data_IF_988366130926
#
_entry.id   IF_988366130926
#
_cell.length_a   1.000
_cell.length_b   1.000
_cell.length_c   1.000
_cell.angle_alpha   90.00
_cell.angle_beta   90.00
_cell.angle_gamma   90.00
#
_symmetry.space_group_name_H-M   'P 1'
#
loop_
_entity.id
_entity.type
_entity.pdbx_description
1 polymer ?
#
# COMPACT_ATOMS: atom_id res chain seq x y z
N UNK A 1 14.99 -4.87 4.79
CA UNK A 1 13.59 -4.04 5.29
C UNK A 1 13.08 -5.60 4.97
N UNK A 2 12.20 -4.85 6.22
CA UNK A 2 10.77 -5.82 6.83
C UNK A 2 9.84 -5.12 6.57
N UNK A 3 8.65 -5.77 6.59
CA UNK A 3 7.22 -5.47 6.54
C UNK A 3 6.27 -5.99 7.25
N UNK A 4 5.84 -5.16 8.37
CA UNK A 4 4.72 -5.37 9.23
C UNK A 4 3.27 -5.68 9.00
N UNK A 5 2.59 -6.29 9.64
CA UNK A 5 1.05 -6.29 9.42
C UNK A 5 0.78 -5.32 10.41
N UNK A 6 0.19 -4.40 10.34
CA UNK A 6 -1.12 -3.78 11.99
C UNK A 6 -1.99 -4.08 11.00
N UNK A 7 -3.22 -4.32 12.21
CA UNK A 7 -4.85 -4.94 11.62
C UNK A 7 -5.25 -3.73 12.91
N UNK A 8 -6.35 -3.10 12.72
CA UNK A 8 -7.38 -2.90 13.79
C UNK A 8 -7.64 -3.74 14.83
N UNK A 9 -7.55 -4.85 14.30
CA UNK A 9 -8.12 -5.82 15.56
C UNK A 9 -6.98 -6.43 16.39
N UNK A 10 -5.59 -6.10 16.30
CA UNK A 10 -4.76 -6.41 16.65
C UNK A 10 -4.61 -5.62 18.20
N UNK A 11 -4.56 -6.70 19.35
CA UNK A 11 -4.80 -5.84 20.93
C UNK A 11 -3.72 -4.99 21.07
N UNK A 12 -2.55 -5.64 20.79
CA UNK A 12 -1.36 -4.39 21.63
C UNK A 12 -0.70 -4.11 20.00
N UNK A 13 -1.00 -3.15 19.34
CA UNK A 13 -0.26 -2.71 18.21
C UNK A 13 0.74 -1.90 18.73
N UNK A 14 2.15 -1.89 18.06
CA UNK A 14 3.27 -0.66 18.08
C UNK A 14 2.64 0.62 17.64
N UNK A 15 1.95 1.68 18.89
CA UNK A 15 2.28 2.95 18.39
C UNK A 15 3.00 4.03 18.38
N UNK A 16 4.14 3.71 18.85
CA UNK A 16 4.99 4.29 18.01
C UNK A 16 5.38 3.67 16.50
N UNK A 17 5.39 2.69 16.12
CA UNK A 17 5.35 2.07 14.18
C UNK A 17 4.36 2.90 14.28
N UNK A 18 2.56 2.58 14.14
CA UNK A 18 1.73 3.42 12.97
C UNK A 18 1.94 4.89 13.54
N UNK A 19 2.42 5.29 14.79
CA UNK A 19 2.56 6.95 14.27
C UNK A 19 3.83 7.26 13.59
N UNK A 20 4.64 6.62 13.52
CA UNK A 20 5.99 6.98 12.72
C UNK A 20 5.74 6.73 10.92
N UNK A 21 4.31 6.04 11.02
CA UNK A 21 4.19 5.65 9.64
C UNK A 21 3.25 6.84 8.99
N UNK A 22 2.19 7.48 9.87
CA UNK A 22 1.35 8.64 9.80
C UNK A 22 2.31 9.82 9.48
N UNK A 23 3.40 9.68 10.21
CA UNK A 23 4.55 10.90 9.67
C UNK A 23 5.50 10.52 8.35
N UNK A 24 5.67 9.13 8.16
CA UNK A 24 5.99 9.22 6.60
C UNK A 24 4.62 9.72 5.66
N UNK A 25 3.83 9.65 6.07
CA UNK A 25 2.76 9.93 4.88
C UNK A 25 2.76 11.47 4.87
N UNK A 26 2.85 12.08 5.89
CA UNK A 26 2.56 13.51 6.00
C UNK A 26 4.09 14.25 4.91
N UNK A 27 5.18 13.32 5.23
CA UNK A 27 6.20 13.52 4.30
C UNK A 27 6.23 13.12 3.14
N UNK A 28 5.20 12.43 2.65
CA UNK A 28 5.38 11.98 1.18
C UNK A 28 4.23 12.78 0.73
N UNK A 29 3.02 12.35 1.04
CA UNK A 29 2.39 13.10 0.33
C UNK A 29 1.53 14.89 0.41
N UNK A 30 1.96 15.10 1.74
CA UNK A 30 1.48 16.58 1.90
C UNK A 30 3.35 17.03 1.63
N UNK A 31 4.64 16.97 1.96
CA UNK A 31 5.68 17.74 1.98
C UNK A 31 5.83 17.72 0.25
N UNK A 32 6.17 16.35 -0.14
CA UNK A 32 6.97 15.99 -1.15
C UNK A 32 6.10 16.32 -2.77
N UNK A 33 4.38 15.62 -2.25
CA UNK A 33 4.14 15.38 -3.49
C UNK A 33 2.86 16.77 -3.32
N UNK A 34 2.82 17.31 -2.64
CA UNK A 34 1.73 18.52 -2.17
C UNK A 34 0.26 18.14 -2.67
N UNK A 35 -0.07 16.91 -2.25
CA UNK A 35 -1.43 17.01 -2.41
C UNK A 35 -2.94 17.52 -1.33
N UNK A 36 -3.73 17.34 -1.69
CA UNK A 36 -4.39 18.44 -1.02
C UNK A 36 -5.20 16.98 0.18
N UNK A 37 -4.27 16.89 0.71
CA UNK A 37 -4.63 15.47 2.24
C UNK A 37 -5.08 16.23 3.36
N UNK A 38 -5.73 15.25 4.20
CA UNK A 38 -5.98 16.05 5.43
C UNK A 38 -4.70 15.18 6.47
N UNK A 39 -4.27 16.85 7.29
CA UNK A 39 -3.36 16.46 8.42
C UNK A 39 -3.54 17.27 9.99
N UNK A 40 -3.22 16.30 11.01
CA UNK A 40 -3.49 16.86 12.24
C UNK A 40 -1.78 16.70 12.99
N UNK A 41 -1.32 18.14 12.82
CA UNK A 41 -0.14 18.35 13.05
C UNK A 41 0.90 17.89 12.11
N UNK A 42 1.71 16.95 12.49
CA UNK A 42 2.81 16.17 11.91
C UNK A 42 2.49 14.70 11.21
N UNK A 43 0.93 14.67 11.28
CA UNK A 43 0.56 13.39 11.10
C UNK A 43 -0.73 13.51 9.62
N UNK A 44 -0.34 12.75 9.07
CA UNK A 44 -1.40 12.67 7.31
C UNK A 44 -2.47 11.23 8.36
N UNK A 45 -3.59 11.66 8.70
CA UNK A 45 -4.55 11.12 8.80
C UNK A 45 -6.16 11.07 7.90
N UNK A 46 -7.05 10.23 7.65
CA UNK A 46 -8.16 10.92 6.65
C UNK A 46 -8.79 9.75 7.59
N UNK A 47 -10.26 10.15 7.15
CA UNK A 47 -11.84 9.19 7.49
C UNK A 47 -11.41 7.76 7.38
N UNK A 48 -10.85 7.24 6.66
CA UNK A 48 -10.89 6.02 6.48
C UNK A 48 -9.80 5.11 7.12
N UNK A 49 -9.05 5.96 7.92
CA UNK A 49 -8.15 5.75 9.05
C UNK A 49 -9.19 5.08 10.20
N UNK A 50 -9.85 5.38 10.56
CA UNK A 50 -11.07 5.30 11.59
C UNK A 50 -11.90 4.15 10.80
N UNK A 51 -11.99 3.29 9.84
CA UNK A 51 -11.99 2.35 9.51
C UNK A 51 -11.49 0.59 10.18
N UNK A 52 -11.16 0.79 10.78
CA UNK A 52 -9.65 -0.27 11.43
C UNK A 52 -9.30 -0.55 9.88
N UNK A 53 -8.45 0.13 9.12
CA UNK A 53 -7.66 -0.82 8.15
C UNK A 53 -6.39 -1.98 8.66
N UNK A 54 -6.44 -2.39 7.58
CA UNK A 54 -4.65 -3.37 7.49
C UNK A 54 -3.61 -2.51 7.04
N UNK A 55 -2.51 -1.89 7.86
CA UNK A 55 -1.61 -1.05 7.00
C UNK A 55 -0.20 -2.42 7.16
N UNK A 56 0.21 -2.21 5.76
CA UNK A 56 1.31 -3.19 5.44
C UNK A 56 2.70 -1.27 6.23
N UNK A 57 3.62 -1.63 7.03
CA UNK A 57 4.89 -0.90 7.56
C UNK A 57 5.90 -1.48 6.96
N UNK A 58 6.28 -1.19 6.21
CA UNK A 58 7.80 -0.94 6.01
C UNK A 58 8.59 -0.54 6.66
N UNK A 59 9.74 -1.13 7.30
CA UNK A 59 10.39 -0.75 8.50
C UNK A 59 12.19 -1.79 7.91
N UNK A 60 13.04 -0.30 7.86
CA UNK A 60 14.67 -0.49 7.40
C UNK A 60 15.57 -1.70 8.65
N UNK A 61 16.81 -2.30 8.58
CA UNK A 61 17.43 -2.46 9.03
C UNK A 61 17.67 -1.49 10.19
N UNK A 62 17.71 -0.28 10.00
CA UNK A 62 18.04 0.35 11.14
C UNK A 62 16.69 0.77 12.03
N UNK A 63 15.51 0.00 11.87
CA UNK A 63 14.04 0.42 12.72
C UNK A 63 13.14 1.81 12.28
N UNK A 64 13.81 2.04 10.77
CA UNK A 64 13.20 3.38 10.38
C UNK A 64 12.31 3.17 9.68
N UNK A 65 10.75 3.83 9.69
CA UNK A 65 9.82 3.60 9.07
C UNK A 65 10.19 4.33 7.88
N UNK A 66 9.85 3.84 6.57
CA UNK A 66 10.70 3.85 5.23
C UNK A 66 9.25 3.36 4.43
N UNK A 67 7.98 2.44 4.60
CA UNK A 67 7.55 2.45 3.77
C UNK A 67 6.22 2.09 4.15
N UNK A 68 4.59 2.37 3.53
CA UNK A 68 3.25 1.84 4.06
C UNK A 68 2.56 1.76 2.59
N UNK A 69 1.56 0.94 3.18
CA UNK A 69 0.28 0.32 2.44
C UNK A 69 -0.99 0.47 3.40
N UNK A 70 -2.20 1.22 3.29
CA UNK A 70 -2.98 0.78 3.57
C UNK A 70 -3.96 0.04 2.90
N UNK A 71 -4.46 -0.84 3.86
CA UNK A 71 -5.67 -1.90 2.96
C UNK A 71 -6.52 -1.90 3.63
N UNK A 72 -8.11 -1.96 2.62
CA UNK A 72 -9.50 -2.09 3.28
C UNK A 72 -10.55 -2.86 2.55
N UNK A 73 -11.14 -3.23 3.05
CA UNK A 73 -12.17 -4.49 2.35
C UNK A 73 -12.87 -3.33 1.53
N UNK A 74 -13.22 -4.02 0.24
CA UNK A 74 -14.22 -3.25 -0.85
C UNK A 74 -15.29 -3.67 -0.48
N UNK A 75 -16.15 -4.90 -0.05
CA UNK A 75 -17.41 -4.31 1.16
C UNK A 75 -17.61 -3.05 1.64
N UNK A 76 -16.91 -2.67 2.11
CA UNK A 76 -16.97 -1.42 3.11
C UNK A 76 -16.75 -0.09 2.33
N UNK A 77 -16.72 0.96 3.17
CA UNK A 77 -16.06 2.62 2.24
C UNK A 77 -14.86 2.25 2.54
N UNK A 78 -14.22 3.16 1.08
CA UNK A 78 -13.06 2.63 0.92
C UNK A 78 -13.19 4.05 -0.40
N UNK A 79 -11.93 4.72 -0.49
CA UNK A 79 -10.67 5.37 -1.33
C UNK A 79 -11.58 5.40 -2.81
N UNK A 80 -11.75 4.81 -3.38
CA UNK A 80 -11.79 3.96 -5.39
C UNK A 80 -13.43 4.05 -5.13
N UNK A 81 -14.53 3.83 -4.16
CA UNK A 81 -15.79 3.86 -4.43
C UNK A 81 -16.05 5.18 -3.97
N UNK A 82 -15.40 5.99 -2.75
CA UNK A 82 -15.90 6.84 -2.16
C UNK A 82 -15.79 8.52 -2.48
N UNK A 83 -14.14 8.35 -2.23
CA UNK A 83 -13.13 9.71 -3.05
C UNK A 83 -12.86 9.67 -4.64
N UNK A 84 -13.04 8.62 -5.33
CA UNK A 84 -12.80 8.69 -6.50
C UNK A 84 -13.32 7.97 -7.58
N UNK A 85 -14.49 7.94 -7.24
CA UNK A 85 -15.72 6.81 -8.11
C UNK A 85 -15.94 7.06 -9.56
N UNK A 86 -15.38 8.73 -9.90
CA UNK A 86 -15.36 8.99 -11.40
C UNK A 86 -14.02 8.09 -12.17
N UNK A 87 -13.34 7.81 -11.65
CA UNK A 87 -11.92 6.76 -11.92
C UNK A 87 -12.75 5.47 -12.37
N UNK A 88 -13.59 4.70 -12.25
CA UNK A 88 -14.27 3.85 -12.92
C UNK A 88 -14.86 3.78 -13.58
N UNK A 89 -15.12 4.87 -14.74
CA UNK A 89 -16.09 5.31 -15.57
C UNK A 89 -17.17 4.87 -15.45
N UNK A 90 -17.65 3.59 -16.34
CA UNK A 90 -19.07 3.10 -16.31
C UNK A 90 -19.22 1.84 -15.48
N UNK A 91 -18.09 1.72 -14.92
CA UNK A 91 -18.03 0.09 -13.70
C UNK A 91 -18.41 0.43 -12.53
N UNK A 92 -18.97 -0.61 -12.06
CA UNK A 92 -19.41 -0.19 -10.72
C UNK A 92 -18.08 -0.36 -9.86
N UNK A 93 -18.20 -0.11 -8.57
CA UNK A 93 -17.27 0.05 -7.84
C UNK A 93 -17.68 -1.48 -7.50
N UNK A 94 -16.05 -2.30 -7.50
CA UNK A 94 -15.91 -3.50 -6.65
C UNK A 94 -16.58 -3.72 -5.03
N UNK A 95 -16.80 -4.81 -5.05
CA UNK A 95 -17.70 -5.14 -3.68
C UNK A 95 -17.65 -6.67 -3.53
N UNK A 96 -16.92 -7.24 -2.72
CA UNK A 96 -16.57 -8.46 -2.70
C UNK A 96 -15.63 -8.76 -1.43
N UNK A 97 -15.64 -10.27 -0.96
CA UNK A 97 -14.97 -10.39 0.52
C UNK A 97 -13.24 -10.77 -0.02
N UNK A 98 -13.25 -10.59 -1.28
CA UNK A 98 -11.87 -11.20 -1.89
C UNK A 98 -11.41 -10.61 -2.79
N UNK A 99 -11.63 -9.19 -2.74
CA UNK A 99 -11.25 -8.16 -3.40
C UNK A 99 -11.07 -6.69 -2.23
N UNK A 100 -9.53 -6.58 -1.78
CA UNK A 100 -9.22 -5.39 -0.91
C UNK A 100 -9.38 -3.95 -2.01
N UNK A 101 -8.97 -2.97 -1.43
CA UNK A 101 -8.67 -1.40 -1.88
C UNK A 101 -7.38 -1.02 -1.52
N UNK A 102 -6.23 -0.43 -2.06
CA UNK A 102 -5.23 -0.27 -1.41
C UNK A 102 -5.07 0.66 -1.41
N UNK A 103 -4.63 1.97 -0.68
CA UNK A 103 -4.43 3.41 -0.73
C UNK A 103 -3.08 3.64 0.14
N UNK A 104 -2.82 4.41 0.20
CA UNK A 104 -1.14 5.46 0.86
C UNK A 104 -0.33 4.55 0.51
N UNK A 105 -0.78 3.85 -0.75
CA UNK A 105 1.18 3.10 -1.16
C UNK A 105 2.34 4.77 -0.89
N UNK A 106 3.16 4.12 -0.52
CA UNK A 106 4.33 5.63 -0.32
C UNK A 106 5.65 4.84 -0.31
N UNK A 107 6.81 5.60 -0.25
CA UNK A 107 8.31 4.80 0.19
C UNK A 107 8.78 6.22 0.63
N UNK A 108 9.71 6.51 1.54
CA UNK A 108 10.49 7.53 2.14
C UNK A 108 11.83 7.22 1.14
N UNK A 109 11.76 8.35 -0.10
CA UNK A 109 13.14 8.55 -1.03
C UNK A 109 14.12 9.25 -0.61
N UNK A 110 14.22 9.85 0.69
CA UNK A 110 15.11 10.44 1.08
C UNK A 110 16.06 9.27 2.31
N UNK A 111 15.16 8.87 2.63
CA UNK A 111 15.85 7.50 3.45
C UNK A 111 15.78 6.30 2.66
N UNK A 112 15.78 6.51 1.19
CA UNK A 112 16.08 5.77 0.57
C UNK A 112 17.21 4.92 0.40
N UNK A 113 18.32 5.91 0.24
CA UNK A 113 19.82 5.28 0.77
C UNK A 113 20.66 4.90 2.08
N UNK A 114 19.55 4.54 2.59
CA UNK A 114 19.94 4.31 4.44
C UNK A 114 19.19 2.33 4.48
N UNK A 115 17.97 2.37 3.07
CA UNK A 115 18.35 0.66 2.78
C UNK A 115 18.76 -0.07 2.05
N UNK A 116 19.25 0.26 1.17
CA UNK A 116 20.52 -0.21 -0.02
C UNK A 116 20.94 1.19 -0.84
N UNK A 117 21.99 0.31 -2.05
CA UNK A 117 22.46 1.41 -2.54
C UNK A 117 21.44 1.40 -3.73
N UNK A 118 20.61 0.97 -3.80
CA UNK A 118 19.10 1.14 -4.87
C UNK A 118 18.04 1.00 -3.80
N UNK A 119 18.49 1.83 -2.73
CA UNK A 119 17.06 1.65 -1.66
C UNK A 119 16.10 1.96 -1.75
N UNK A 120 15.71 3.05 -2.78
CA UNK A 120 14.01 3.15 -3.30
C UNK A 120 13.29 2.32 -3.99
N UNK A 121 14.29 1.97 -4.97
CA UNK A 121 13.85 1.04 -5.42
C UNK A 121 13.44 -0.67 -4.67
N UNK A 122 14.55 -0.90 -3.90
CA UNK A 122 14.52 -2.30 -2.77
C UNK A 122 13.04 -1.93 -2.30
N UNK A 123 13.08 -0.80 -1.49
CA UNK A 123 11.88 -0.26 -1.05
C UNK A 123 10.82 -0.56 -1.39
N UNK A 124 10.70 0.12 -2.29
CA UNK A 124 9.57 -0.33 -3.57
C UNK A 124 8.93 -1.90 -3.99
N UNK A 125 10.15 -2.62 -4.34
CA UNK A 125 9.98 -4.46 -4.46
C UNK A 125 9.34 -4.74 -3.56
N UNK A 126 10.19 -4.52 -2.40
CA UNK A 126 9.61 -5.06 -0.89
C UNK A 126 8.13 -5.01 -0.65
N UNK A 127 8.41 -3.54 -0.66
CA UNK A 127 6.04 -2.81 -0.31
C UNK A 127 5.23 -3.59 -1.74
N UNK A 128 5.30 -3.80 -2.59
CA UNK A 128 4.67 -4.46 -3.67
C UNK A 128 4.41 -5.93 -3.25
N UNK A 129 5.86 -6.72 -3.02
CA UNK A 129 5.67 -8.21 -2.96
C UNK A 129 5.06 -8.41 -1.29
N UNK A 130 5.10 -7.32 -0.37
CA UNK A 130 4.50 -7.46 0.78
C UNK A 130 2.92 -7.44 0.19
N UNK A 131 2.10 -6.47 -0.17
CA UNK A 131 0.91 -6.61 -0.73
C UNK A 131 0.44 -7.72 -1.57
N UNK A 132 1.07 -8.72 -2.18
CA UNK A 132 1.18 -9.99 -2.57
C UNK A 132 0.97 -11.01 -2.05
N UNK A 133 2.04 -11.07 -1.10
CA UNK A 133 2.00 -11.81 0.19
C UNK A 133 1.25 -11.66 0.83
N UNK A 134 0.61 -10.71 1.62
CA UNK A 134 -0.53 -10.43 2.15
C UNK A 134 -1.75 -10.86 1.54
N UNK A 135 -2.06 -10.68 0.40
CA UNK A 135 -3.18 -10.97 -0.21
C UNK A 135 -3.17 -12.50 -0.55
N UNK A 136 -1.96 -13.48 -0.88
CA UNK A 136 -2.11 -14.82 -1.02
C UNK A 136 -2.44 -15.09 0.06
N UNK A 137 -2.12 -14.89 1.50
CA UNK A 137 -1.58 -15.33 2.86
C UNK A 137 -3.56 -15.07 3.69
N UNK A 138 -4.21 -13.98 3.16
CA UNK A 138 -5.65 -13.93 2.97
C UNK A 138 -6.73 -14.30 2.62
N UNK A 139 -6.50 -15.07 0.96
CA UNK A 139 -6.95 -15.57 0.42
C UNK A 139 -7.50 -14.69 -1.08
N UNK A 140 -7.46 -13.60 -0.85
CA UNK A 140 -7.77 -11.94 -1.76
C UNK A 140 -7.38 -12.96 -3.28
N UNK A 141 -8.52 -12.68 -4.04
CA UNK A 141 -8.08 -12.86 -5.71
C UNK A 141 -7.71 -11.06 -6.24
N UNK A 142 -7.20 -10.41 -5.81
CA UNK A 142 -7.38 -9.06 -5.85
C UNK A 142 -7.40 -7.66 -5.53
N UNK A 143 -6.18 -6.46 -5.49
CA UNK A 143 -6.18 -5.46 -5.34
C UNK A 143 -6.87 -4.45 -6.27
N UNK A 144 -7.72 -3.53 -5.51
CA UNK A 144 -8.24 -2.04 -6.52
C UNK A 144 -6.82 -0.89 -5.92
N UNK A 145 -7.06 -0.24 -6.37
CA UNK A 145 -5.89 1.14 -6.49
C UNK A 145 -6.57 2.19 -7.47
N UNK A 146 -6.68 3.23 -6.50
CA UNK A 146 -6.11 4.65 -7.20
C UNK A 146 -4.68 4.89 -7.25
N UNK A 147 -3.79 5.25 -8.01
CA UNK A 147 -2.75 5.54 -8.76
C UNK A 147 -2.37 6.74 -9.78
N UNK A 148 -1.50 6.83 -9.90
CA UNK A 148 -0.69 8.13 -11.33
C UNK A 148 -0.39 7.03 -12.33
N UNK A 149 -0.30 7.08 -13.30
CA UNK A 149 0.63 6.95 -15.08
C UNK A 149 2.04 7.09 -14.26
N UNK A 150 2.70 7.24 -13.22
CA UNK A 150 3.58 7.47 -13.17
C UNK A 150 4.29 5.88 -12.33
N UNK A 151 3.40 5.59 -11.46
CA UNK A 151 3.26 4.41 -10.62
C UNK A 151 2.77 3.09 -11.14
N UNK A 152 2.02 3.58 -11.90
CA UNK A 152 1.40 2.08 -13.22
C UNK A 152 2.64 1.69 -14.26
N UNK A 153 3.37 2.53 -14.72
CA UNK A 153 4.40 1.59 -14.90
C UNK A 153 5.49 1.52 -14.33
N UNK A 154 5.78 1.41 -13.27
CA UNK A 154 6.32 1.04 -11.78
C UNK A 154 5.86 -0.50 -11.97
N UNK A 155 4.43 -0.67 -11.50
CA UNK A 155 3.74 -2.18 -11.61
C UNK A 155 4.11 -2.64 -12.97
N UNK A 156 3.88 -2.16 -13.93
CA UNK A 156 4.08 -2.63 -15.48
C UNK A 156 5.60 -3.44 -15.17
N UNK A 157 6.40 -2.63 -14.78
CA UNK A 157 8.06 -2.88 -14.83
C UNK A 157 8.22 -4.17 -13.85
N UNK A 158 7.19 -4.44 -12.81
CA UNK A 158 7.88 -5.25 -11.39
C UNK A 158 6.39 -6.59 -11.89
N UNK A 159 6.37 -6.83 -13.54
CA UNK A 159 5.99 -8.12 -13.43
C UNK A 159 4.65 -8.15 -13.41
N UNK A 160 3.63 -7.06 -12.48
CA UNK A 160 2.31 -6.64 -11.99
C UNK A 160 1.52 -5.83 -12.91
N UNK A 161 1.00 -6.13 -13.72
CA UNK A 161 0.50 -5.14 -14.65
C UNK A 161 -0.81 -4.58 -13.78
N UNK A 162 -1.34 -3.20 -14.01
CA UNK A 162 -2.53 -2.93 -13.87
C UNK A 162 -3.53 -2.88 -15.08
N UNK A 163 -4.81 -3.78 -15.33
CA UNK A 163 -6.27 -3.80 -15.29
C UNK A 163 -6.71 -2.39 -15.25
N UNK A 164 -6.74 -1.41 -15.88
CA UNK A 164 -7.59 0.26 -15.64
C UNK A 164 -8.89 -0.23 -15.79
N UNK A 165 -9.74 0.46 -15.09
CA UNK A 165 -11.11 0.38 -15.13
C UNK A 165 -11.36 1.59 -16.59
N UNK A 166 -10.92 2.49 -16.65
CA UNK A 166 -11.11 3.68 -17.22
C UNK A 166 -9.81 4.63 -17.93
N UNK A 167 -10.01 5.37 -19.15
CA UNK A 167 -8.52 6.18 -18.93
C UNK A 167 -8.07 7.08 -17.87
N UNK A 168 -6.82 7.29 -17.86
CA UNK A 168 -6.47 7.83 -16.94
C UNK A 168 -7.02 9.75 -16.75
N UNK A 169 -7.60 10.60 -16.16
CA UNK A 169 -7.98 11.59 -15.89
C UNK A 169 -6.96 12.35 -14.66
N UNK A 170 -7.33 13.70 -15.20
CA UNK A 170 -6.54 14.95 -14.40
C UNK A 170 -7.13 14.73 -13.00
N UNK A 171 -6.03 14.96 -11.46
CA UNK A 171 -7.24 14.86 -10.99
C UNK A 171 -6.01 15.82 -9.80
N UNK A 172 -5.82 17.06 -9.31
CA UNK A 172 -5.23 18.39 -9.00
C UNK A 172 -4.24 18.21 -10.34
N UNK A 173 -3.09 18.10 -9.83
CA UNK A 173 -1.38 18.14 -10.44
C UNK A 173 -1.48 16.57 -11.03
N UNK A 174 -2.36 15.63 -10.97
CA UNK A 174 -1.84 14.63 -11.03
C UNK A 174 -2.31 13.48 -12.46
N UNK A 175 -2.05 13.02 -13.27
CA UNK A 175 -2.74 12.19 -14.24
C UNK A 175 -3.31 10.59 -13.35
N UNK A 176 -4.34 10.50 -12.77
CA UNK A 176 -4.72 9.45 -11.90
C UNK A 176 -5.33 8.69 -13.08
N UNK A 177 -5.35 7.23 -12.28
CA UNK A 177 -6.19 6.09 -12.95
C UNK A 177 -6.92 5.43 -11.90
N UNK A 178 -7.77 4.34 -12.04
CA UNK A 178 -7.68 3.49 -11.06
C UNK A 178 -7.85 2.11 -11.92
N UNK A 179 -7.75 1.00 -10.99
CA UNK A 179 -7.22 -0.80 -11.80
C UNK A 179 -7.52 -1.27 -10.89
N UNK A 180 -7.46 -2.78 -11.46
CA UNK A 180 -7.51 -3.90 -10.39
C UNK A 180 -5.93 -4.63 -10.72
N UNK A 181 -5.62 -5.08 -9.50
CA UNK A 181 -4.08 -5.52 -9.78
C UNK A 181 -4.61 -7.16 -9.26
N UNK A 182 -4.15 -8.50 -10.10
CA UNK A 182 -4.40 -9.57 -9.56
C UNK A 182 -3.56 -10.32 -8.38
N UNK A 183 -4.06 -10.68 -7.13
CA UNK A 183 -3.40 -11.79 -6.48
C UNK A 183 -2.73 -13.17 -6.84
N UNK A 184 -1.82 -13.50 -7.26
CA UNK A 184 -1.17 -14.69 -7.87
C UNK A 184 0.01 -14.92 -7.28
N UNK A 185 0.07 -16.17 -6.94
CA UNK A 185 1.84 -16.96 -6.86
C UNK A 185 2.75 -16.56 -8.08
N UNK A 186 2.38 -16.20 -9.12
CA UNK A 186 3.12 -16.10 -10.38
C UNK A 186 3.46 -14.44 -10.14
N UNK A 187 2.61 -13.72 -9.73
CA UNK A 187 2.69 -12.00 -9.84
C UNK A 187 4.08 -11.92 -8.56
N UNK A 188 3.92 -12.67 -7.30
CA UNK A 188 4.43 -12.43 -6.21
C UNK A 188 6.28 -12.99 -7.06
N UNK A 189 5.95 -14.16 -7.74
CA UNK A 189 7.36 -14.47 -8.33
C UNK A 189 8.15 -13.25 -9.10
N UNK A 190 7.36 -12.86 -10.04
CA UNK A 190 7.65 -11.99 -10.90
C UNK A 190 7.92 -10.58 -10.35
N UNK A 191 8.11 -10.14 -9.05
CA UNK A 191 8.34 -9.02 -8.69
C UNK A 191 9.10 -9.19 -7.61
N UNK A 192 9.15 -10.55 -7.38
CA UNK A 192 10.79 -11.32 -6.61
C UNK A 192 11.59 -10.97 -6.91
N UNK A 193 11.72 -11.82 -8.14
CA UNK A 193 12.99 -12.01 -9.52
C UNK A 193 13.48 -10.99 -9.63
N UNK A 194 12.39 -9.96 -10.21
CA UNK A 194 12.85 -8.46 -11.05
C UNK A 194 12.99 -7.91 -9.54
N UNK A 195 12.33 -7.97 -8.45
CA UNK A 195 12.93 -6.70 -7.52
C UNK A 195 14.19 -7.59 -6.11
N UNK A 196 14.69 -8.85 -7.03
CA UNK A 196 16.18 -9.35 -6.31
C UNK A 196 16.10 -9.85 -5.04
N UNK A 197 14.07 -9.92 -4.46
CA UNK A 197 14.05 -10.56 -3.48
C UNK A 197 14.26 -11.97 -3.26
N UNK A 198 14.64 -12.58 -2.01
CA UNK A 198 15.03 -13.93 -2.06
C UNK A 198 14.47 -14.36 -1.08
N UNK A 199 13.72 -13.90 -0.43
CA UNK A 199 12.77 -14.35 0.89
C UNK A 199 11.34 -13.50 0.89
N UNK A 200 10.80 -13.90 2.12
CA UNK A 200 9.18 -12.93 2.19
C UNK A 200 9.89 -11.51 3.11
N UNK A 201 9.35 -11.11 2.61
CA UNK A 201 9.18 -9.38 3.62
C UNK A 201 8.44 -9.53 4.63
N UNK A 202 6.97 -9.95 4.13
CA UNK A 202 6.03 -9.81 5.70
C UNK A 202 6.77 -10.53 6.90
N UNK A 203 6.72 -9.77 7.63
CA UNK A 203 6.97 -10.47 9.41
C UNK A 203 5.92 -11.45 9.71
N UNK A 204 6.03 -12.81 10.12
CA UNK A 204 5.02 -13.41 10.50
C UNK A 204 4.58 -12.78 11.73
N UNK A 205 3.08 -12.53 12.04
CA UNK A 205 2.51 -12.56 13.80
C UNK A 205 2.70 -13.66 14.41
N UNK A 206 3.67 -13.43 15.30
CA UNK A 206 3.98 -14.45 16.36
C UNK A 206 2.53 -14.64 16.98
N UNK A 207 2.11 -15.82 17.16
CA UNK A 207 0.79 -16.56 17.61
C UNK A 207 0.30 -16.26 18.59
N UNK A 208 1.26 -15.41 19.79
CA UNK A 208 1.42 -15.75 21.40
C UNK A 208 0.43 -15.25 22.09
N UNK A 209 -0.34 -13.92 21.03
CA UNK A 209 -1.42 -12.76 21.57
C UNK A 209 -3.02 -13.84 21.28
N UNK A 210 -3.24 -14.71 20.98
CA UNK A 210 -4.35 -15.12 20.54
C UNK A 210 -4.93 -16.08 21.89
N UNK A 211 -4.19 -16.16 22.87
CA UNK A 211 -4.42 -17.10 24.32
C UNK A 211 -3.91 -16.33 25.88
N UNK A 212 -5.27 -15.06 25.86
CA UNK A 212 -5.15 -15.25 27.27
C UNK A 212 -6.73 -14.65 27.42
#
# INVERSE_FOLDING_TARGET
MRVFVVSGSARNFDVDLVTNMHRLRRRVFKDRLDWEVSVAGDLEIDTYDALGPTYLIGVTDKNVVAGCARLLPTLGPNMLANTFPALLGDHRPPRSSRIFESSRFCVDTERASEVSANGLRDATFSMLAAVLEWGLAEDQEAVVTVTDVRFERILQRAGWPLERFAPPMRIGATLALAGRLQIRSSALDDVRRIGGLIAPVLVPVQRQDMVA
#
